data_IF_492624383777
#
_entry.id   IF_492624383777
#
_cell.length_a   1.000
_cell.length_b   1.000
_cell.length_c   1.000
_cell.angle_alpha   90.00
_cell.angle_beta   90.00
_cell.angle_gamma   90.00
#
_symmetry.space_group_name_H-M   'P 1'
#
loop_
_entity.id
_entity.type
_entity.pdbx_description
1 polymer ?
#
# COMPACT_ATOMS: atom_id res chain seq x y z
N UNK A 1 -9.25 13.19 -6.07
CA UNK A 1 -8.61 12.09 -5.99
C UNK A 1 -8.79 11.58 -7.77
N UNK A 2 -7.85 11.51 -8.48
CA UNK A 2 -8.01 10.89 -10.00
C UNK A 2 -8.44 9.02 -9.72
N UNK A 3 -9.33 8.99 -10.47
CA UNK A 3 -9.08 7.69 -10.70
C UNK A 3 -8.09 6.69 -10.24
N UNK A 4 -8.22 6.19 -9.28
CA UNK A 4 -7.54 5.14 -8.75
C UNK A 4 -7.69 4.10 -9.68
N UNK A 5 -7.51 4.19 -11.36
CA UNK A 5 -8.27 2.95 -12.51
C UNK A 5 -7.31 2.14 -12.00
N UNK A 6 -8.52 0.82 -12.61
CA UNK A 6 -8.38 -0.68 -12.06
C UNK A 6 -6.62 -1.01 -12.29
N UNK A 7 -5.54 -0.02 -12.60
CA UNK A 7 -4.34 -0.71 -13.13
C UNK A 7 -3.36 -0.04 -12.00
N UNK A 8 -3.53 -0.53 -10.70
CA UNK A 8 -2.63 -1.17 -9.47
C UNK A 8 -2.60 -2.45 -9.92
N UNK A 9 -1.78 -2.48 -11.07
CA UNK A 9 -1.25 -3.62 -11.41
C UNK A 9 0.08 -3.88 -10.77
N UNK A 10 0.36 -4.42 -9.99
CA UNK A 10 1.90 -4.77 -9.29
C UNK A 10 2.44 -5.89 -10.06
N UNK A 11 3.26 -5.44 -10.69
CA UNK A 11 4.13 -6.28 -11.07
C UNK A 11 5.03 -6.26 -10.62
N UNK A 12 4.84 -7.64 -9.80
CA UNK A 12 5.82 -8.00 -9.04
C UNK A 12 6.29 -9.29 -9.69
N UNK A 13 7.97 -9.50 -9.24
CA UNK A 13 8.57 -10.81 -10.06
C UNK A 13 7.76 -11.97 -9.58
N UNK A 14 6.63 -12.40 -10.79
CA UNK A 14 6.23 -13.06 -11.48
C UNK A 14 7.02 -14.17 -11.95
N UNK A 15 7.80 -14.90 -11.05
CA UNK A 15 9.04 -16.08 -12.01
C UNK A 15 7.58 -16.95 -12.14
N UNK A 16 6.97 -16.98 -13.19
CA UNK A 16 6.30 -18.42 -13.39
C UNK A 16 7.13 -19.14 -13.81
N UNK A 17 7.55 -20.38 -13.00
CA UNK A 17 7.79 -21.80 -13.48
C UNK A 17 6.82 -21.93 -13.74
N UNK A 18 6.89 -22.23 -15.15
CA UNK A 18 5.62 -23.71 -15.76
C UNK A 18 6.44 -24.98 -15.29
N UNK A 19 5.11 -26.14 -15.78
CA UNK A 19 5.69 -27.46 -15.07
C UNK A 19 6.33 -28.26 -15.99
N UNK A 20 6.53 -27.05 -17.18
CA UNK A 20 7.77 -27.96 -18.09
C UNK A 20 8.76 -28.22 -17.41
N UNK A 21 9.78 -29.12 -17.73
CA UNK A 21 10.71 -29.78 -17.48
C UNK A 21 12.00 -28.90 -18.15
N UNK A 22 12.06 -27.62 -17.54
CA UNK A 22 13.18 -26.45 -17.98
C UNK A 22 14.26 -27.06 -17.72
N UNK A 23 15.17 -26.81 -19.00
CA UNK A 23 17.02 -26.91 -18.96
C UNK A 23 17.18 -26.42 -18.24
N UNK A 24 18.14 -26.12 -17.32
CA UNK A 24 19.32 -25.25 -16.18
C UNK A 24 20.26 -25.03 -17.19
N UNK A 25 20.59 -24.12 -17.77
CA UNK A 25 21.88 -23.83 -18.34
C UNK A 25 22.82 -22.96 -17.16
N UNK A 26 23.98 -23.18 -17.10
CA UNK A 26 24.61 -22.60 -16.36
C UNK A 26 26.14 -22.19 -16.97
N UNK A 27 26.65 -21.07 -17.38
CA UNK A 27 27.84 -20.54 -18.00
C UNK A 27 28.46 -19.80 -16.77
N UNK A 28 30.14 -20.16 -16.55
CA UNK A 28 30.79 -19.38 -15.86
C UNK A 28 32.25 -19.81 -16.27
N UNK A 29 33.17 -18.72 -15.77
CA UNK A 29 34.46 -19.44 -15.99
C UNK A 29 35.18 -20.37 -15.13
N UNK A 30 34.88 -20.61 -14.22
CA UNK A 30 35.46 -21.65 -13.72
C UNK A 30 34.10 -22.42 -12.52
N UNK A 31 34.27 -24.07 -12.72
CA UNK A 31 32.77 -24.90 -12.33
C UNK A 31 33.47 -26.01 -11.48
N UNK A 32 33.14 -26.09 -10.20
CA UNK A 32 33.86 -27.47 -9.63
C UNK A 32 32.36 -27.91 -9.19
N UNK A 33 32.55 -29.52 -9.10
CA UNK A 33 30.90 -30.22 -8.74
C UNK A 33 31.58 -31.21 -7.41
N UNK A 34 31.26 -31.02 -6.10
CA UNK A 34 31.78 -31.81 -5.63
C UNK A 34 30.36 -32.94 -5.05
N UNK A 35 30.46 -33.96 -5.52
CA UNK A 35 29.40 -35.16 -5.75
C UNK A 35 29.73 -35.97 -4.17
N UNK A 36 30.40 -35.60 -3.35
CA UNK A 36 30.43 -36.43 -2.41
C UNK A 36 29.65 -35.51 -0.98
N UNK A 37 30.43 -34.34 -1.05
CA UNK A 37 29.66 -32.74 -0.16
C UNK A 37 28.25 -32.40 -1.26
N UNK A 38 27.92 -32.91 -1.91
CA UNK A 38 26.53 -32.24 -2.55
C UNK A 38 26.36 -31.12 -2.93
N UNK A 39 27.82 -30.35 -3.25
CA UNK A 39 27.95 -28.92 -3.53
C UNK A 39 28.35 -29.00 -5.37
N UNK A 40 28.43 -27.80 -5.63
CA UNK A 40 28.29 -26.95 -7.08
C UNK A 40 29.22 -25.53 -6.59
N UNK A 41 30.11 -25.27 -7.39
CA UNK A 41 30.58 -24.29 -6.93
C UNK A 41 30.94 -23.21 -8.68
N UNK A 42 30.33 -22.15 -8.71
CA UNK A 42 30.31 -21.38 -10.05
C UNK A 42 31.24 -20.09 -9.68
N UNK A 43 31.96 -19.57 -10.45
CA UNK A 43 32.60 -18.20 -10.09
C UNK A 43 33.11 -17.70 -11.74
N UNK A 44 33.08 -16.13 -11.50
CA UNK A 44 33.36 -15.64 -13.01
C UNK A 44 32.56 -15.82 -13.80
N UNK A 45 31.71 -14.12 -13.81
CA UNK A 45 30.73 -14.04 -14.66
C UNK A 45 29.35 -15.27 -14.91
N UNK A 46 29.13 -15.61 -13.70
CA UNK A 46 28.21 -16.75 -13.84
C UNK A 46 26.90 -16.18 -14.21
N UNK A 47 26.30 -16.79 -15.22
CA UNK A 47 25.17 -16.77 -15.74
C UNK A 47 24.55 -18.23 -15.61
N UNK A 48 22.74 -18.08 -14.81
CA UNK A 48 21.94 -19.04 -14.99
C UNK A 48 20.93 -18.30 -15.64
N UNK A 49 20.52 -19.50 -16.30
CA UNK A 49 18.81 -19.35 -17.64
C UNK A 49 17.79 -20.67 -16.93
N UNK A 50 17.07 -20.34 -15.93
CA UNK A 50 16.20 -21.22 -16.35
C UNK A 50 14.58 -20.26 -17.06
N UNK A 51 14.12 -21.11 -18.08
CA UNK A 51 13.59 -20.97 -19.31
C UNK A 51 13.43 -19.50 -19.49
N UNK A 52 12.78 -18.12 -19.35
CA UNK A 52 13.14 -17.23 -19.96
C UNK A 52 13.59 -16.22 -18.82
N UNK A 53 13.98 -16.78 -17.64
CA UNK A 53 14.59 -15.60 -16.56
C UNK A 53 15.73 -16.19 -16.22
N UNK A 54 16.90 -15.23 -16.47
CA UNK A 54 18.15 -15.04 -16.07
C UNK A 54 18.71 -14.90 -15.47
N UNK A 55 19.40 -15.38 -14.50
CA UNK A 55 20.55 -14.21 -13.14
C UNK A 55 21.99 -14.82 -13.66
N UNK A 56 22.17 -13.20 -13.30
CA UNK A 56 23.77 -13.03 -13.40
C UNK A 56 24.75 -13.03 -11.76
N UNK A 57 25.30 -13.39 -11.62
CA UNK A 57 26.52 -12.83 -9.95
C UNK A 57 27.76 -13.49 -10.77
N UNK A 58 28.74 -12.54 -9.51
CA UNK A 58 30.24 -13.27 -9.84
C UNK A 58 30.55 -14.45 -9.50
N UNK A 59 29.35 -14.72 -8.42
CA UNK A 59 29.34 -16.31 -7.81
C UNK A 59 28.21 -17.06 -7.64
N UNK A 60 28.39 -18.27 -7.73
CA UNK A 60 27.08 -19.27 -7.46
C UNK A 60 27.39 -20.23 -6.84
N UNK A 61 26.48 -20.23 -5.69
CA UNK A 61 26.49 -22.38 -5.37
C UNK A 61 25.80 -22.98 -5.58
N UNK A 62 25.69 -23.94 -5.62
CA UNK A 62 24.51 -24.83 -5.51
C UNK A 62 24.48 -26.16 -4.69
N UNK A 63 23.29 -26.10 -4.08
CA UNK A 63 23.23 -28.00 -2.89
C UNK A 63 22.42 -28.70 -3.91
N UNK A 64 23.08 -29.82 -3.92
CA UNK A 64 22.41 -31.03 -4.70
C UNK A 64 21.91 -32.03 -3.15
N UNK A 65 20.40 -32.02 -3.80
CA UNK A 65 19.71 -33.38 -2.67
C UNK A 65 20.95 -34.59 -2.71
N UNK A 66 21.11 -35.11 -1.29
CA UNK A 66 21.98 -35.85 -1.25
C UNK A 66 21.67 -37.35 -1.59
N UNK A 67 20.72 -37.82 -1.95
CA UNK A 67 20.31 -38.97 -2.69
C UNK A 67 20.70 -39.21 -4.07
N UNK A 68 19.17 -37.81 -4.76
CA UNK A 68 19.40 -37.68 -5.85
C UNK A 68 19.96 -36.85 -7.08
N UNK A 69 20.84 -36.28 -5.76
CA UNK A 69 21.76 -35.71 -6.51
C UNK A 69 21.02 -34.18 -7.44
N UNK A 70 20.28 -34.18 -7.14
CA UNK A 70 19.40 -33.22 -8.24
C UNK A 70 19.40 -31.85 -7.76
N UNK A 71 19.45 -31.02 -8.54
CA UNK A 71 19.68 -29.45 -7.79
C UNK A 71 18.69 -28.71 -6.74
N UNK A 72 18.91 -28.54 -5.31
CA UNK A 72 17.93 -28.27 -4.43
C UNK A 72 17.85 -26.87 -4.22
N UNK A 73 19.21 -26.00 -4.16
CA UNK A 73 18.91 -24.52 -3.63
C UNK A 73 20.32 -23.85 -4.31
N UNK A 74 19.78 -22.93 -5.18
CA UNK A 74 21.05 -22.16 -5.65
C UNK A 74 21.06 -20.90 -5.27
N UNK A 75 22.38 -20.65 -4.86
CA UNK A 75 22.50 -19.11 -3.97
C UNK A 75 23.58 -18.14 -4.70
N UNK A 76 22.97 -17.31 -5.17
CA UNK A 76 23.84 -16.43 -5.76
C UNK A 76 24.47 -15.01 -5.07
N UNK A 77 25.86 -14.97 -5.10
CA UNK A 77 26.28 -13.97 -4.22
C UNK A 77 26.83 -12.85 -5.13
N UNK A 78 27.19 -11.82 -4.14
CA UNK A 78 28.64 -10.76 -4.68
C UNK A 78 27.12 -9.87 -5.84
N UNK A 79 26.01 -9.19 -5.05
CA UNK A 79 25.31 -8.69 -5.31
C UNK A 79 24.55 -8.79 -7.21
N UNK A 80 24.24 -10.41 -7.42
CA UNK A 80 23.46 -11.01 -8.21
C UNK A 80 22.56 -9.91 -8.61
N UNK A 81 21.75 -10.13 -10.11
CA UNK A 81 20.79 -9.46 -10.88
C UNK A 81 19.99 -10.31 -11.47
N UNK A 82 18.80 -10.30 -11.26
CA UNK A 82 17.59 -11.68 -11.85
C UNK A 82 16.96 -10.43 -12.69
N UNK A 83 16.59 -11.52 -14.09
CA UNK A 83 16.09 -10.36 -14.96
C UNK A 83 14.82 -11.53 -16.23
N UNK A 84 13.51 -10.70 -15.73
CA UNK A 84 12.40 -11.79 -16.80
C UNK A 84 12.25 -10.50 -17.89
N UNK A 85 11.62 -11.43 -19.12
CA UNK A 85 11.02 -9.73 -20.35
C UNK A 85 10.12 -10.63 -20.40
N UNK A 86 8.93 -10.32 -20.72
CA UNK A 86 7.58 -10.53 -20.86
C UNK A 86 7.10 -9.46 -21.92
N UNK A 87 6.93 -9.60 -23.25
CA UNK A 87 6.47 -8.33 -24.15
C UNK A 87 7.37 -7.17 -23.43
N UNK A 88 6.46 -5.93 -23.88
CA UNK A 88 7.45 -4.66 -23.58
C UNK A 88 7.70 -4.49 -21.62
N UNK A 89 7.27 -5.47 -20.91
CA UNK A 89 7.55 -5.38 -19.45
C UNK A 89 9.06 -6.40 -19.69
N UNK A 90 9.75 -5.68 -18.69
CA UNK A 90 11.13 -6.10 -18.04
C UNK A 90 11.04 -6.05 -16.18
N UNK A 91 11.23 -7.04 -15.55
CA UNK A 91 10.75 -7.61 -14.49
C UNK A 91 12.78 -7.74 -13.94
N UNK A 92 13.19 -7.17 -12.71
CA UNK A 92 14.11 -7.31 -12.82
C UNK A 92 14.63 -7.22 -11.23
N UNK A 93 15.35 -8.14 -10.34
CA UNK A 93 15.71 -7.81 -8.98
C UNK A 93 17.06 -7.82 -9.16
N UNK A 94 17.23 -7.30 -7.87
CA UNK A 94 18.70 -6.77 -7.41
C UNK A 94 18.81 -7.08 -5.86
N UNK A 95 19.95 -7.77 -5.50
CA UNK A 95 20.33 -8.23 -3.99
C UNK A 95 21.58 -8.03 -3.81
N UNK A 96 22.03 -8.20 -2.46
CA UNK A 96 23.06 -8.64 -1.91
C UNK A 96 23.38 -10.48 -2.21
N UNK A 97 22.16 -11.08 -1.87
CA UNK A 97 22.07 -12.17 -2.46
C UNK A 97 21.12 -12.60 -2.99
N UNK A 98 20.78 -13.88 -4.07
CA UNK A 98 19.83 -14.03 -4.67
C UNK A 98 18.98 -15.53 -4.58
N UNK A 99 18.31 -15.97 -3.51
CA UNK A 99 18.73 -17.84 -3.32
C UNK A 99 17.01 -17.94 -4.21
N UNK A 100 17.03 -19.06 -4.89
CA UNK A 100 16.26 -19.84 -5.23
C UNK A 100 15.96 -21.31 -4.78
N UNK A 101 14.99 -21.36 -3.87
CA UNK A 101 14.87 -22.92 -3.33
C UNK A 101 13.73 -23.80 -4.54
N UNK A 102 14.29 -24.92 -5.28
CA UNK A 102 14.11 -25.94 -6.06
C UNK A 102 12.56 -26.53 -6.10
N UNK A 103 13.11 -26.93 -4.23
CA UNK A 103 12.52 -27.61 -3.65
C UNK A 103 10.92 -27.25 -3.20
N UNK A 104 11.24 -26.11 -2.41
CA UNK A 104 9.88 -25.29 -1.70
C UNK A 104 9.27 -24.19 -2.79
N UNK A 105 10.29 -24.06 -3.87
CA UNK A 105 9.31 -23.17 -5.19
C UNK A 105 9.65 -22.01 -4.23
N UNK A 106 10.52 -21.47 -3.72
CA UNK A 106 11.00 -19.91 -2.92
C UNK A 106 11.67 -19.44 -3.41
N UNK A 107 11.62 -17.68 -4.00
CA UNK A 107 13.12 -17.46 -4.19
C UNK A 107 12.84 -16.25 -3.15
N UNK A 108 14.25 -15.91 -2.73
CA UNK A 108 14.71 -15.23 -1.76
C UNK A 108 15.57 -13.83 -2.33
N UNK A 109 15.19 -12.46 -2.16
CA UNK A 109 16.54 -11.80 -2.27
C UNK A 109 16.60 -10.86 -0.75
N UNK A 110 17.70 -11.27 -0.85
CA UNK A 110 18.96 -10.57 0.84
C UNK A 110 19.53 -9.53 0.91
N UNK A 111 19.38 -8.71 1.68
CA UNK A 111 20.32 -7.34 1.51
C UNK A 111 19.98 -6.20 0.46
N UNK A 112 19.52 -5.01 0.85
CA UNK A 112 18.97 -4.17 0.06
C UNK A 112 18.29 -4.60 -1.18
N UNK A 113 17.41 -5.48 -1.14
CA UNK A 113 16.79 -6.17 -2.19
C UNK A 113 15.78 -4.92 -3.02
N UNK A 114 16.27 -4.68 -4.04
CA UNK A 114 15.13 -4.18 -5.20
C UNK A 114 14.49 -4.72 -5.94
N UNK A 115 13.14 -4.76 -6.54
CA UNK A 115 12.23 -5.25 -7.35
C UNK A 115 12.09 -4.35 -8.10
N UNK A 116 11.96 -3.97 -9.63
CA UNK A 116 11.62 -3.15 -10.30
C UNK A 116 10.68 -3.73 -11.71
N UNK A 117 9.87 -3.30 -12.03
CA UNK A 117 8.76 -3.53 -13.27
C UNK A 117 9.11 -2.13 -14.31
N UNK A 118 9.76 -2.21 -15.32
CA UNK A 118 9.75 -1.57 -16.23
C UNK A 118 8.54 -2.15 -17.77
N UNK A 119 8.47 -0.69 -18.25
CA UNK A 119 7.80 -0.76 -19.23
C UNK A 119 8.11 0.25 -20.05
N UNK A 120 8.70 -0.54 -21.70
CA UNK A 120 9.25 0.33 -22.72
C UNK A 120 11.12 0.85 -21.56
N UNK A 121 11.23 0.12 -20.95
CA UNK A 121 12.69 0.84 -20.32
C UNK A 121 12.27 1.82 -18.92
N UNK A 122 10.87 2.41 -18.93
CA UNK A 122 10.64 3.28 -17.98
C UNK A 122 10.03 2.40 -16.73
N UNK A 123 10.48 2.67 -15.28
CA UNK A 123 10.08 2.02 -14.04
C UNK A 123 8.34 2.86 -14.05
N UNK A 124 7.74 1.56 -13.66
CA UNK A 124 6.00 1.68 -13.49
C UNK A 124 6.16 1.19 -11.79
N UNK A 125 7.03 0.56 -11.31
CA UNK A 125 6.95 -0.02 -9.76
C UNK A 125 8.50 -0.19 -9.79
N UNK A 126 8.74 0.29 -8.47
CA UNK A 126 10.08 0.38 -7.77
C UNK A 126 9.57 -0.33 -6.02
N UNK A 127 10.33 -1.40 -5.62
CA UNK A 127 9.81 -1.99 -4.55
C UNK A 127 10.72 -2.49 -4.05
N UNK A 128 11.54 -1.79 -2.67
CA UNK A 128 12.91 -1.73 -2.06
C UNK A 128 12.31 -2.08 -1.06
N UNK A 129 13.21 -3.07 0.02
CA UNK A 129 13.06 -3.85 1.23
C UNK A 129 14.35 -4.45 2.07
N UNK A 130 14.60 -5.01 3.42
CA UNK A 130 16.04 -6.18 3.43
C UNK A 130 15.72 -6.74 2.95
N UNK A 131 14.92 -7.55 3.17
CA UNK A 131 14.55 -8.92 2.26
C UNK A 131 13.08 -8.48 1.67
N UNK A 132 13.07 -9.78 0.63
CA UNK A 132 12.07 -10.07 -0.15
C UNK A 132 11.97 -11.68 -0.62
N UNK A 133 10.40 -11.83 -0.42
CA UNK A 133 10.33 -13.55 -0.74
C UNK A 133 9.04 -13.62 -1.34
N UNK A 134 9.45 -14.86 -3.03
CA UNK A 134 8.20 -15.05 -3.64
C UNK A 134 8.11 -16.56 -3.91
N UNK A 135 6.62 -16.92 -2.95
CA UNK A 135 5.99 -18.78 -2.96
C UNK A 135 5.64 -18.69 -4.23
N UNK A 136 6.27 -19.05 -5.46
CA UNK A 136 6.12 -19.43 -6.91
C UNK A 136 4.48 -20.58 -6.61
N UNK A 137 4.41 -21.25 -5.48
CA UNK A 137 3.05 -22.30 -5.40
C UNK A 137 2.15 -21.83 -5.19
N UNK A 138 2.10 -20.82 -4.26
CA UNK A 138 1.17 -19.79 -3.50
C UNK A 138 0.56 -18.87 -4.24
N UNK A 139 1.85 -18.16 -5.17
CA UNK A 139 1.81 -16.77 -5.68
C UNK A 139 1.91 -15.91 -4.36
N UNK A 140 2.45 -16.17 -3.26
CA UNK A 140 2.12 -15.10 -2.38
C UNK A 140 4.00 -14.30 -2.29
N UNK A 141 3.59 -12.92 -2.40
CA UNK A 141 4.91 -12.13 -1.84
C UNK A 141 5.24 -11.74 -0.51
N UNK A 142 6.50 -11.55 -0.09
CA UNK A 142 6.34 -11.12 1.07
C UNK A 142 7.80 -9.83 1.08
N UNK A 143 7.64 -8.69 1.49
CA UNK A 143 8.73 -8.13 1.57
C UNK A 143 8.54 -7.74 3.57
N UNK A 144 10.14 -7.41 3.80
CA UNK A 144 10.45 -7.21 4.82
C UNK A 144 11.43 -6.54 5.31
N UNK A 145 11.81 -5.49 6.25
CA UNK A 145 12.35 -4.81 6.77
C UNK A 145 12.22 -3.54 5.56
N UNK A 146 12.08 -2.07 6.58
CA UNK A 146 12.14 -0.80 5.65
C UNK A 146 11.30 -0.92 4.25
N UNK A 147 9.89 -1.29 4.26
CA UNK A 147 9.46 -1.59 2.94
C UNK A 147 9.12 -0.25 2.29
N UNK A 148 9.83 -0.19 0.98
CA UNK A 148 9.10 1.43 -0.12
C UNK A 148 8.73 1.02 -1.22
N UNK A 149 7.68 1.11 -1.49
CA UNK A 149 6.66 0.75 -2.72
C UNK A 149 6.53 2.29 -3.53
N UNK A 150 7.38 2.43 -4.62
CA UNK A 150 7.00 3.47 -5.52
C UNK A 150 6.15 3.36 -6.83
N UNK A 151 4.75 3.89 -7.20
CA UNK A 151 4.28 3.17 -8.29
C UNK A 151 3.43 4.61 -8.52
N UNK A 152 3.84 5.37 -9.91
CA UNK A 152 3.29 6.04 -10.41
C UNK A 152 3.50 7.47 -9.18
N UNK A 153 2.85 8.52 -9.53
CA UNK A 153 2.91 9.31 -8.04
C UNK A 153 1.84 8.76 -6.74
N UNK A 154 2.02 7.72 -5.75
CA UNK A 154 2.03 6.91 -5.00
C UNK A 154 2.97 6.23 -4.46
N UNK A 155 3.40 6.39 -2.99
CA UNK A 155 4.40 6.10 -2.51
C UNK A 155 3.35 5.32 -1.33
N UNK A 156 4.22 4.16 -0.79
CA UNK A 156 3.57 3.24 0.17
C UNK A 156 4.94 2.68 1.37
N UNK A 157 4.74 2.77 2.21
CA UNK A 157 5.88 2.27 3.41
C UNK A 157 5.66 1.59 4.52
N UNK A 158 6.09 0.72 4.96
CA UNK A 158 5.71 0.15 5.89
C UNK A 158 6.88 -1.04 6.57
N UNK A 159 6.59 -1.46 7.98
CA UNK A 159 7.86 -2.37 8.46
C UNK A 159 7.75 -3.64 7.75
N UNK A 160 6.46 -4.34 6.66
CA UNK A 160 6.33 -5.35 5.75
C UNK A 160 5.06 -5.32 5.12
N UNK A 161 5.31 -6.28 4.13
CA UNK A 161 3.83 -5.88 2.81
C UNK A 161 4.21 -7.07 2.36
N UNK A 162 2.95 -7.55 2.09
CA UNK A 162 2.22 -8.75 1.46
C UNK A 162 1.61 -8.53 0.38
N UNK A 163 1.78 -9.42 -0.42
CA UNK A 163 0.92 -9.19 -1.96
C UNK A 163 0.37 -11.04 -2.28
N UNK A 164 -1.10 -10.80 -2.50
CA UNK A 164 -1.25 -11.99 -3.00
C UNK A 164 -1.45 -11.59 -4.85
N UNK A 165 -1.12 -12.81 -5.02
CA UNK A 165 -1.05 -12.24 -7.03
C UNK A 165 -2.30 -13.54 -7.34
N UNK A 166 -3.05 -13.46 -8.47
CA UNK A 166 -3.80 -14.54 -9.54
C UNK A 166 -2.97 -15.30 -10.21
N UNK A 167 -3.48 -16.50 -10.91
CA UNK A 167 -2.17 -17.12 -11.64
C UNK A 167 -1.56 -16.56 -13.05
N UNK A 168 -2.26 -14.99 -13.28
CA UNK A 168 -1.80 -13.93 -14.24
C UNK A 168 -0.79 -12.86 -13.74
N UNK A 169 -0.58 -13.14 -12.84
CA UNK A 169 0.39 -12.26 -11.49
C UNK A 169 -0.34 -10.89 -11.53
N UNK A 170 -1.72 -10.65 -11.55
CA UNK A 170 -2.79 -9.70 -11.55
C UNK A 170 -2.94 -9.76 -9.52
N UNK A 171 -2.41 -8.84 -9.30
CA UNK A 171 -2.63 -8.17 -7.51
C UNK A 171 -4.25 -8.79 -7.37
N UNK A 172 -4.54 -9.55 -6.30
CA UNK A 172 -6.20 -9.82 -5.70
C UNK A 172 -6.34 -9.40 -4.39
N UNK A 173 -4.89 -8.85 -3.25
CA UNK A 173 -4.77 -8.81 -2.15
C UNK A 173 -3.72 -8.23 -1.73
N UNK A 174 -3.56 -6.82 -1.14
CA UNK A 174 -2.24 -6.61 -0.45
C UNK A 174 -2.32 -5.34 0.89
N UNK A 175 -1.48 -6.52 1.84
CA UNK A 175 -1.63 -5.71 3.21
C UNK A 175 0.03 -5.47 3.40
N UNK A 176 -0.38 -3.77 4.05
CA UNK A 176 0.55 -3.18 4.46
C UNK A 176 0.95 -3.38 6.05
N UNK A 177 1.78 -3.60 6.95
CA UNK A 177 1.83 -4.01 8.31
C UNK A 177 3.19 -3.31 8.69
N UNK A 178 2.41 -2.66 10.32
CA UNK A 178 3.09 -1.95 11.22
C UNK A 178 3.42 -0.91 10.36
N UNK A 179 3.41 0.57 11.28
CA UNK A 179 3.84 2.20 10.52
C UNK A 179 3.37 2.17 8.78
N UNK A 180 2.07 1.33 8.88
CA UNK A 180 1.47 1.94 7.17
C UNK A 180 1.35 2.76 6.88
N UNK A 181 1.90 3.56 5.77
CA UNK A 181 1.99 4.76 5.41
C UNK A 181 1.74 4.84 3.61
N UNK A 182 0.24 5.36 3.16
CA UNK A 182 0.18 5.50 2.08
C UNK A 182 -0.08 7.18 1.82
N UNK A 183 0.83 7.76 0.91
CA UNK A 183 0.75 9.34 0.48
C UNK A 183 0.45 8.75 -1.62
N UNK A 184 -0.39 9.88 -2.08
CA UNK A 184 -0.91 9.99 -3.31
C UNK A 184 -1.18 10.96 -3.53
N UNK A 185 -0.52 12.24 -3.89
CA UNK A 185 -0.57 13.49 -4.10
C UNK A 185 -0.18 14.31 -2.90
N UNK A 186 -1.47 15.09 -2.57
CA UNK A 186 -0.92 15.84 -0.91
C UNK A 186 -1.88 15.16 0.04
N UNK A 187 -2.29 13.86 -0.66
CA UNK A 187 -3.39 13.01 0.50
C UNK A 187 -2.22 11.74 0.71
N UNK A 188 -2.51 11.31 2.70
CA UNK A 188 -2.21 10.79 3.30
C UNK A 188 -2.64 9.88 4.01
N UNK A 189 -2.74 8.73 3.95
CA UNK A 189 -3.68 7.73 5.09
C UNK A 189 -2.25 7.29 5.67
N UNK A 190 -2.91 6.85 6.90
CA UNK A 190 -1.24 6.32 7.84
C UNK A 190 -2.48 5.15 8.67
N UNK A 191 -1.84 4.20 9.64
CA UNK A 191 -2.40 3.44 10.21
C UNK A 191 -1.29 2.16 10.73
N UNK A 192 -2.12 1.49 11.65
CA UNK A 192 -0.95 -0.52 12.06
C UNK A 192 -0.66 -0.59 10.77
N UNK A 193 -1.91 -1.08 10.29
CA UNK A 193 -2.29 -2.06 8.90
C UNK A 193 -3.03 -1.40 7.94
N UNK A 194 -2.87 -1.12 6.56
CA UNK A 194 -3.79 -0.86 5.19
C UNK A 194 -3.89 -2.36 4.75
N UNK A 195 -5.13 -2.45 3.88
CA UNK A 195 -5.64 -3.61 3.24
C UNK A 195 -5.97 -3.14 2.34
N UNK A 196 -5.85 -3.84 1.21
CA UNK A 196 -6.65 -3.73 0.05
C UNK A 196 -7.06 -4.70 -0.64
N UNK A 197 -8.70 -4.92 -1.13
CA UNK A 197 -8.63 -6.24 -1.60
C UNK A 197 -9.27 -5.85 -3.10
N UNK A 198 -8.95 -6.33 -4.62
CA UNK A 198 -9.22 -6.09 -5.45
C UNK A 198 -10.89 -6.22 -5.51
N UNK A 199 -11.15 -7.80 -5.27
CA UNK A 199 -12.31 -8.31 -5.23
C UNK A 199 -13.73 -7.58 -4.78
N UNK A 200 -13.38 -7.08 -3.09
CA UNK A 200 -14.01 -6.34 -3.10
C UNK A 200 -14.08 -4.42 -3.03
N UNK A 201 -12.98 -4.33 -3.82
CA UNK A 201 -12.85 -3.28 -4.24
C UNK A 201 -12.31 -1.87 -3.15
N UNK A 202 -12.38 -2.59 -1.91
CA UNK A 202 -12.54 -1.56 -0.60
C UNK A 202 -10.42 -1.85 -0.30
N UNK A 203 -10.77 -0.39 0.84
CA UNK A 203 -9.31 -0.49 1.58
C UNK A 203 -9.28 -0.30 2.79
N UNK A 204 -9.09 -1.14 3.55
CA UNK A 204 -9.11 -1.05 5.39
C UNK A 204 -8.24 -0.60 6.02
N UNK A 205 -8.06 0.37 6.65
CA UNK A 205 -6.99 0.87 7.70
C UNK A 205 -7.29 0.29 9.06
N UNK A 206 -6.59 0.25 9.95
CA UNK A 206 -6.71 -0.21 10.93
C UNK A 206 -5.26 0.23 11.86
N UNK A 207 -5.76 0.64 13.75
CA UNK A 207 -4.93 0.32 14.66
C UNK A 207 -4.20 2.26 14.07
N UNK A 208 -5.17 3.23 15.24
CA UNK A 208 -4.50 4.66 15.31
C UNK A 208 -4.69 5.38 14.02
N UNK A 209 -5.99 5.11 13.37
CA UNK A 209 -5.45 5.56 11.77
C UNK A 209 -5.64 7.50 11.80
N UNK A 210 -5.20 7.43 10.77
CA UNK A 210 -5.34 9.13 9.98
C UNK A 210 -5.37 8.95 8.36
N UNK A 211 -6.70 9.93 7.96
CA UNK A 211 -6.77 9.86 6.88
C UNK A 211 -6.71 11.38 6.87
N UNK A 212 -5.91 12.62 5.45
CA UNK A 212 -5.54 13.61 5.55
C UNK A 212 -5.58 13.64 3.77
N UNK A 213 -6.94 14.25 3.66
CA UNK A 213 -7.55 13.97 1.86
C UNK A 213 -7.67 15.21 1.18
N UNK A 214 -6.99 15.74 0.07
CA UNK A 214 -6.94 16.80 -0.37
C UNK A 214 -7.67 16.53 -2.03
N UNK A 215 -8.83 17.37 -1.93
CA UNK A 215 -9.61 16.95 -2.96
C UNK A 215 -9.39 17.86 -4.67
N UNK A 216 -9.73 17.28 -5.43
CA UNK A 216 -9.54 18.29 -6.59
C UNK A 216 -9.66 19.77 -6.96
N UNK A 217 -10.90 20.11 -6.01
CA UNK A 217 -11.24 21.41 -5.63
C UNK A 217 -10.81 22.18 -4.40
N UNK A 218 -9.32 21.47 -3.82
CA UNK A 218 -8.83 22.21 -2.78
C UNK A 218 -9.64 21.96 -1.46
N UNK A 219 -10.69 21.55 -1.00
CA UNK A 219 -11.13 20.88 -0.17
C UNK A 219 -10.34 20.00 0.57
N UNK A 220 -10.24 20.15 1.52
CA UNK A 220 -9.56 19.31 3.27
C UNK A 220 -10.01 18.84 3.63
N UNK A 221 -9.87 17.35 4.43
CA UNK A 221 -10.88 16.66 5.33
C UNK A 221 -9.79 15.84 5.91
N UNK A 222 -9.43 15.70 7.66
CA UNK A 222 -8.64 14.97 8.01
C UNK A 222 -9.37 14.03 9.35
N UNK A 223 -9.27 12.75 9.20
CA UNK A 223 -9.89 11.98 9.87
C UNK A 223 -9.86 11.30 11.16
N UNK A 224 -9.14 11.24 11.46
CA UNK A 224 -8.88 10.51 12.81
C UNK A 224 -9.86 9.39 13.52
N UNK A 225 -9.50 7.69 13.76
CA UNK A 225 -10.44 7.28 14.45
C UNK A 225 -9.42 5.83 14.75
N UNK A 226 -10.09 4.71 15.30
CA UNK A 226 -9.71 3.23 15.62
C UNK A 226 -9.80 2.10 14.12
N UNK A 227 -10.65 2.60 13.19
CA UNK A 227 -10.31 1.85 12.06
C UNK A 227 -11.41 2.88 11.19
N UNK A 228 -10.66 2.75 9.96
CA UNK A 228 -11.59 3.54 8.70
C UNK A 228 -11.55 2.72 7.22
N UNK A 229 -12.55 2.87 6.69
CA UNK A 229 -13.06 1.59 5.85
C UNK A 229 -13.41 2.31 4.51
N UNK A 230 -12.57 2.43 3.18
CA UNK A 230 -13.49 3.16 1.63
C UNK A 230 -13.70 1.66 0.97
N UNK A 231 -14.74 1.83 0.86
CA UNK A 231 -15.82 1.18 -0.22
C UNK A 231 -15.77 1.95 -1.68
N UNK A 232 -14.54 1.18 -2.51
CA UNK A 232 -14.87 2.13 -3.83
C UNK A 232 -16.21 1.77 -4.52
N UNK A 233 -17.11 0.96 -4.38
CA UNK A 233 -17.89 0.55 -5.62
C UNK A 233 -19.33 1.50 -5.08
N UNK A 234 -19.18 2.02 -3.81
CA UNK A 234 -19.82 2.25 -3.42
C UNK A 234 -20.13 4.12 -2.99
N UNK A 235 -18.69 4.66 -3.50
CA UNK A 235 -17.98 5.51 -2.70
C UNK A 235 -18.15 6.08 -0.89
N UNK A 236 -18.29 5.15 -0.54
CA UNK A 236 -18.27 5.67 0.87
C UNK A 236 -16.77 5.57 1.68
N UNK A 237 -17.07 6.21 2.71
CA UNK A 237 -15.65 6.00 3.51
C UNK A 237 -16.39 6.26 4.59
N UNK A 238 -16.20 5.29 5.55
CA UNK A 238 -16.50 4.85 7.16
C UNK A 238 -15.58 5.08 8.26
N UNK A 239 -15.50 5.73 9.53
CA UNK A 239 -14.82 5.99 10.24
C UNK A 239 -15.22 5.67 11.45
N UNK A 240 -14.86 4.71 12.03
CA UNK A 240 -15.24 3.96 13.73
C UNK A 240 -14.46 3.66 14.92
N UNK A 241 -14.88 4.13 16.00
CA UNK A 241 -14.04 4.06 17.39
C UNK A 241 -13.22 5.61 17.00
N UNK A 242 -13.76 6.47 18.44
CA UNK A 242 -13.32 7.78 18.30
C UNK A 242 -12.58 8.89 17.77
N UNK A 243 -13.95 8.65 16.68
CA UNK A 243 -13.65 10.11 15.19
C UNK A 243 -13.81 11.02 15.85
N UNK A 244 -12.99 11.68 15.03
CA UNK A 244 -12.59 13.55 15.14
C UNK A 244 -12.37 13.58 13.67
N UNK A 245 -13.05 14.19 13.15
CA UNK A 245 -12.67 14.87 11.76
C UNK A 245 -12.58 16.66 11.98
N UNK A 246 -12.01 16.94 10.79
CA UNK A 246 -11.59 18.52 10.45
C UNK A 246 -12.12 18.66 9.01
N UNK A 247 -12.98 19.49 9.01
CA UNK A 247 -13.47 20.08 7.54
C UNK A 247 -13.71 21.38 8.14
N UNK A 248 -12.46 22.27 6.96
CA UNK A 248 -13.14 23.74 6.80
C UNK A 248 -12.99 24.11 8.33
N UNK A 249 -13.88 25.42 8.90
CA UNK A 249 -13.91 25.39 10.27
C UNK A 249 -14.57 24.90 11.19
N UNK A 250 -14.81 23.49 10.61
CA UNK A 250 -15.71 22.31 11.47
C UNK A 250 -14.65 21.70 11.94
N UNK A 251 -14.91 21.16 13.54
CA UNK A 251 -14.50 20.35 14.32
C UNK A 251 -15.50 19.20 14.82
N UNK A 252 -15.61 18.09 14.56
CA UNK A 252 -16.25 16.77 14.75
C UNK A 252 -16.16 15.84 15.63
N UNK A 253 -16.72 14.90 16.75
CA UNK A 253 -16.21 14.07 17.14
C UNK A 253 -17.61 13.16 17.57
N UNK A 254 -17.86 12.29 17.29
CA UNK A 254 -18.48 10.84 17.75
C UNK A 254 -17.74 9.39 17.80
N UNK A 255 -18.51 8.57 17.67
CA UNK A 255 -18.10 7.12 17.73
C UNK A 255 -18.31 6.65 16.10
N UNK A 256 -19.03 7.03 15.24
CA UNK A 256 -18.88 6.52 14.40
C UNK A 256 -19.12 7.90 12.89
N UNK A 257 -18.67 8.13 11.91
CA UNK A 257 -18.88 8.92 10.68
C UNK A 257 -18.58 8.02 9.36
N UNK A 258 -19.82 8.28 9.00
CA UNK A 258 -19.55 8.15 7.14
C UNK A 258 -19.71 8.98 6.28
N UNK A 259 -18.61 9.26 5.44
CA UNK A 259 -18.92 10.41 4.21
C UNK A 259 -18.76 9.94 3.11
N UNK A 260 -19.88 10.42 2.20
CA UNK A 260 -20.38 10.25 0.88
C UNK A 260 -19.33 11.19 -0.05
N UNK A 261 -19.33 10.41 -1.02
CA UNK A 261 -18.14 10.57 -2.05
C UNK A 261 -19.23 10.48 -3.30
N UNK A 262 -19.17 11.91 -4.34
CA UNK A 262 -19.95 12.04 -5.55
C UNK A 262 -18.84 11.48 -6.53
N UNK A 263 -19.51 9.71 -7.05
CA UNK A 263 -18.82 9.32 -7.81
C UNK A 263 -18.63 9.35 -9.12
N UNK A 264 -18.88 11.36 -9.64
CA UNK A 264 -18.86 11.78 -11.05
C UNK A 264 -17.83 12.58 -11.37
N UNK A 265 -17.93 13.74 -9.97
CA UNK A 265 -16.89 14.85 -9.24
C UNK A 265 -16.25 14.38 -8.43
N UNK A 266 -16.09 13.40 -7.67
CA UNK A 266 -14.95 12.80 -6.82
C UNK A 266 -14.43 13.48 -5.54
N UNK A 267 -15.63 14.62 -5.45
CA UNK A 267 -16.18 15.68 -3.87
C UNK A 267 -16.87 14.55 -3.08
N UNK A 268 -16.44 15.12 -1.61
CA UNK A 268 -17.43 14.77 -0.43
C UNK A 268 -18.89 15.85 -0.88
N UNK A 269 -20.02 14.56 -0.89
CA UNK A 269 -20.95 15.50 -0.81
C UNK A 269 -21.71 15.82 0.81
N UNK A 270 -21.44 15.00 1.53
CA UNK A 270 -22.23 14.71 2.96
C UNK A 270 -21.37 13.99 3.96
N UNK A 271 -21.14 14.33 5.27
CA UNK A 271 -20.41 13.57 6.54
C UNK A 271 -22.16 13.04 7.31
N UNK A 272 -22.28 12.01 7.58
CA UNK A 272 -23.09 11.66 8.48
C UNK A 272 -22.57 11.07 9.87
N UNK A 273 -23.05 12.08 10.80
CA UNK A 273 -22.56 11.50 12.37
C UNK A 273 -23.13 10.26 13.08
N UNK A 274 -22.77 9.54 13.52
CA UNK A 274 -23.82 8.83 13.91
C UNK A 274 -23.50 7.67 15.59
N UNK A 275 -24.74 8.04 16.38
CA UNK A 275 -24.59 8.10 17.40
C UNK A 275 -23.91 9.21 18.48
N UNK A 276 -24.09 9.91 19.66
CA UNK A 276 -23.64 10.71 20.57
C UNK A 276 -22.58 11.29 19.65
N UNK A 277 -23.05 12.42 19.18
CA UNK A 277 -21.76 13.22 18.28
C UNK A 277 -21.93 14.52 18.49
N UNK A 278 -20.81 15.66 18.16
CA UNK A 278 -20.94 16.78 18.62
C UNK A 278 -19.91 17.26 17.32
N UNK A 279 -20.20 18.42 16.89
CA UNK A 279 -19.73 19.33 15.94
C UNK A 279 -19.54 20.70 16.47
N UNK A 280 -18.33 21.34 16.28
CA UNK A 280 -18.02 22.64 16.89
C UNK A 280 -17.22 23.62 15.59
N UNK A 281 -17.91 24.65 15.57
CA UNK A 281 -17.42 25.76 14.85
C UNK A 281 -16.36 26.56 15.39
N UNK A 282 -15.20 26.31 14.59
CA UNK A 282 -14.16 27.52 15.36
C UNK A 282 -13.91 27.22 16.92
N UNK A 283 -14.48 26.17 17.39
CA UNK A 283 -14.14 26.13 18.98
C UNK A 283 -15.52 27.15 19.84
N UNK A 284 -16.41 27.64 19.06
CA UNK A 284 -17.23 28.27 19.90
C UNK A 284 -18.39 27.92 19.94
N UNK A 285 -19.25 27.78 18.86
CA UNK A 285 -20.62 27.17 18.48
C UNK A 285 -20.78 25.89 18.36
N UNK A 286 -22.00 24.74 19.26
CA UNK A 286 -21.64 23.93 18.63
C UNK A 286 -22.79 23.47 18.97
N UNK A 287 -23.02 21.57 18.35
CA UNK A 287 -24.21 20.83 18.16
C UNK A 287 -24.07 19.55 18.52
N UNK A 288 -24.45 19.16 19.53
CA UNK A 288 -25.19 17.79 20.14
C UNK A 288 -26.05 17.55 20.05
N UNK A 289 -25.75 15.82 19.07
CA UNK A 289 -27.33 15.17 18.74
C UNK A 289 -26.63 13.57 18.61
N UNK A 290 -28.23 12.85 18.32
CA UNK A 290 -27.65 10.99 18.04
C UNK A 290 -27.13 11.17 16.91
N UNK A 291 -27.77 11.99 15.78
CA UNK A 291 -27.07 11.97 13.85
C UNK A 291 -27.10 13.30 14.35
N UNK A 292 -26.13 13.65 13.48
CA UNK A 292 -25.56 15.38 12.99
C UNK A 292 -25.30 15.02 11.08
N UNK A 293 -25.96 15.48 9.83
CA UNK A 293 -25.54 15.19 9.11
C UNK A 293 -25.06 16.68 8.42
N UNK A 294 -23.83 16.55 7.86
CA UNK A 294 -23.41 17.53 7.24
C UNK A 294 -22.60 17.64 5.35
N UNK A 295 -23.95 18.46 5.09
CA UNK A 295 -23.94 18.70 3.55
C UNK A 295 -23.10 19.42 3.23
N UNK A 296 -22.60 19.45 1.92
CA UNK A 296 -21.16 20.20 1.63
C UNK A 296 -21.84 21.25 0.69
N UNK A 297 -22.59 20.66 -0.16
CA UNK A 297 -23.37 21.54 -1.49
C UNK A 297 -24.76 21.83 -1.57
N UNK A 298 -25.75 22.82 -0.72
CA UNK A 298 -25.19 23.78 -0.08
C UNK A 298 -25.12 23.47 1.36
N UNK A 299 -24.02 24.27 1.86
CA UNK A 299 -23.22 24.10 3.36
C UNK A 299 -24.73 23.93 4.65
N UNK A 300 -25.12 22.75 5.20
CA UNK A 300 -26.09 23.10 5.67
C UNK A 300 -25.86 21.74 6.86
N UNK A 301 -26.61 22.30 7.91
CA UNK A 301 -26.24 20.89 9.05
C UNK A 301 -27.79 20.66 9.14
N UNK A 302 -28.93 19.22 9.69
CA UNK A 302 -29.48 18.57 10.21
C UNK A 302 -28.78 17.53 11.67
N UNK A 303 -29.30 18.32 12.83
CA UNK A 303 -29.69 17.37 13.75
C UNK A 303 -30.69 16.84 14.41
N UNK A 304 -30.49 15.32 14.71
CA UNK A 304 -31.53 14.84 14.95
C UNK A 304 -31.39 13.82 16.18
N UNK A 305 -32.05 13.47 17.10
CA UNK A 305 -31.90 12.86 18.37
C UNK A 305 -30.85 13.86 19.33
N UNK A 306 -31.89 14.20 20.50
CA UNK A 306 -31.60 14.60 22.08
C UNK A 306 -30.13 15.79 21.77
N UNK A 307 -30.94 17.02 20.83
CA UNK A 307 -30.24 17.91 20.65
C UNK A 307 -30.11 18.44 21.43
N UNK A 308 -29.22 19.24 21.47
CA UNK A 308 -27.88 20.10 21.86
C UNK A 308 -27.38 21.40 21.43
N UNK A 309 -28.06 22.24 21.38
CA UNK A 309 -26.81 23.76 20.49
C UNK A 309 -26.52 24.31 21.81
N UNK A 310 -25.08 24.98 21.50
CA UNK A 310 -24.59 26.16 22.47
C UNK A 310 -24.21 27.17 21.53
N UNK A 311 -24.82 28.75 21.67
CA UNK A 311 -24.56 29.27 20.53
C UNK A 311 -23.51 30.53 21.69
N UNK A 312 -22.31 30.77 21.43
CA UNK A 312 -21.87 31.88 22.02
C UNK A 312 -22.26 33.32 21.75
N UNK A 313 -22.98 34.04 22.46
CA UNK A 313 -23.62 35.29 22.02
C UNK A 313 -22.10 36.22 22.33
N UNK A 314 -21.77 36.91 21.61
CA UNK A 314 -20.49 37.76 21.08
C UNK A 314 -21.29 39.06 21.70
N UNK A 315 -21.16 39.31 22.88
CA UNK A 315 -21.39 41.11 23.82
C UNK A 315 -20.16 41.61 23.58
N UNK A 316 -19.80 42.16 22.38
CA UNK A 316 -19.33 43.23 22.41
C UNK A 316 -20.15 44.36 22.13
N UNK A 317 -19.87 45.07 23.14
CA UNK A 317 -21.39 46.42 23.38
C UNK A 317 -20.44 47.27 22.14
N UNK A 318 -21.61 47.78 21.37
CA UNK A 318 -21.61 48.83 20.28
C UNK A 318 -21.15 50.15 21.34
N UNK A 319 -20.04 50.57 20.97
CA UNK A 319 -19.53 51.46 21.77
C UNK A 319 -19.86 52.71 20.51
N UNK A 320 -21.21 53.07 20.51
CA UNK A 320 -21.99 54.73 19.79
C UNK A 320 -22.44 54.80 21.22
N UNK A 321 -21.79 55.60 22.25
CA UNK A 321 -22.16 56.19 22.92
C UNK A 321 -22.41 57.75 22.24
N UNK A 322 -23.91 58.20 21.71
CA UNK A 322 -24.48 59.40 21.12
C UNK A 322 -24.47 60.31 22.39
N UNK A 323 -23.06 61.02 22.15
CA UNK A 323 -22.67 62.37 22.88
C UNK A 323 -24.22 63.17 22.56
N UNK A 324 -24.63 63.68 24.30
CA UNK A 324 -25.80 64.58 23.40
C UNK A 324 -25.11 65.69 24.33
N UNK A 325 -24.80 66.53 23.30
CA UNK A 325 -24.48 67.88 23.93
C UNK A 325 -26.00 68.64 24.36
N UNK A 326 -26.08 68.92 25.54
CA UNK A 326 -27.04 70.20 25.69
C UNK A 326 -26.38 71.67 25.19
#
# INVERSE_FOLDING_TARGET
MRKITSKLLIALLTLTFCTSVFAITIESKKQEIDLDNNKGFFEGDVKVQVGDVIVTSPKADLDLEPETKKPSLATFLEKPYAYQIKGSKKHEVKADIIKVSLINKIITAEGSAQSNVLDNSQPMIIITADLQEYDTKTNLMKAVGSVIINYEDMVATSDNAFALLDKNGDLQNMKLVSKAILKQDKSIIKGDNVQYSKLKQDIIVSGNTMSDITFENGDRVIIYARNQQYDRKSNIMMAIGDVKVKYGKYDAKGPKAVMYINSKTNKPEKIVFLGRSKITEQGVNSVEADKITLTMQPQTFEAVGKVKTQLEQNSKPSKNEMEFSL
#
